data_IF_855888677357
#
_entry.id   IF_855888677357
#
_cell.length_a   1.000
_cell.length_b   1.000
_cell.length_c   1.000
_cell.angle_alpha   90.00
_cell.angle_beta   90.00
_cell.angle_gamma   90.00
#
_symmetry.space_group_name_H-M   'P 1'
#
loop_
_entity.id
_entity.type
_entity.pdbx_description
1 polymer ?
#
# COMPACT_ATOMS: atom_id res chain seq x y z
N UNK A 1 35.61 7.46 32.33
CA UNK A 1 35.86 7.70 31.32
C UNK A 1 35.86 6.55 29.76
N UNK A 2 35.27 5.56 30.43
CA UNK A 2 33.72 5.63 29.57
C UNK A 2 34.71 5.12 28.19
N UNK A 3 34.42 4.00 27.75
CA UNK A 3 34.79 3.40 26.48
C UNK A 3 33.96 2.33 25.72
N UNK A 4 32.63 2.63 25.24
CA UNK A 4 31.52 2.04 25.21
C UNK A 4 31.29 1.69 23.66
N UNK A 5 32.43 0.77 23.03
CA UNK A 5 32.47 -0.05 22.12
C UNK A 5 31.11 -0.76 22.24
N UNK A 6 29.81 -0.80 21.70
CA UNK A 6 29.16 -1.43 21.23
C UNK A 6 28.41 -1.23 19.92
N UNK A 7 27.99 -2.41 19.22
CA UNK A 7 27.86 -1.93 17.71
C UNK A 7 25.93 -1.80 17.15
N UNK A 8 25.80 -1.19 16.47
CA UNK A 8 24.82 -0.56 16.24
C UNK A 8 23.68 -1.74 16.00
N UNK A 9 22.88 -2.09 17.15
CA UNK A 9 21.90 -3.23 16.81
C UNK A 9 20.41 -2.57 15.71
N UNK A 10 20.49 -3.63 14.60
CA UNK A 10 19.68 -3.32 13.60
C UNK A 10 17.72 -3.72 14.05
N UNK A 11 17.21 -2.72 14.64
CA UNK A 11 15.73 -3.39 14.83
C UNK A 11 14.78 -4.08 13.72
N UNK A 12 14.65 -5.04 13.97
CA UNK A 12 13.89 -5.68 12.53
C UNK A 12 12.53 -4.76 12.19
N UNK A 13 12.60 -4.87 11.07
CA UNK A 13 10.44 -4.19 10.99
C UNK A 13 9.45 -5.25 11.37
N UNK A 14 8.91 -4.36 12.72
CA UNK A 14 7.60 -4.58 13.08
C UNK A 14 6.39 -4.08 12.48
N UNK A 15 5.48 -5.16 11.96
CA UNK A 15 4.69 -5.17 11.48
C UNK A 15 3.77 -4.23 12.52
N UNK A 16 2.72 -3.38 11.75
CA UNK A 16 1.24 -3.53 11.83
C UNK A 16 0.48 -4.22 12.78
N UNK A 17 0.14 -3.74 14.36
CA UNK A 17 -0.77 -4.90 14.90
C UNK A 17 -1.23 -3.73 16.35
N UNK A 18 -2.51 -3.83 15.39
CA UNK A 18 -3.97 -3.41 15.96
C UNK A 18 -4.07 -4.54 17.10
N UNK A 19 -3.68 -3.99 18.43
CA UNK A 19 -4.14 -4.47 19.79
C UNK A 19 -3.01 -4.24 20.90
N UNK A 20 -3.58 -3.71 21.85
CA UNK A 20 -2.95 -3.45 23.26
C UNK A 20 -2.08 -3.10 23.17
N UNK A 21 -1.40 -2.09 24.41
CA UNK A 21 -0.92 -1.66 24.95
C UNK A 21 0.13 -2.64 25.65
N UNK A 22 1.79 -2.56 25.32
CA UNK A 22 2.39 -3.22 25.70
C UNK A 22 2.59 -3.16 27.42
N UNK A 23 2.05 -3.93 28.11
CA UNK A 23 1.87 -4.36 29.87
C UNK A 23 3.41 -5.07 29.63
N UNK A 24 4.39 -4.22 30.10
CA UNK A 24 5.37 -5.33 30.76
C UNK A 24 5.96 -4.20 32.16
N UNK A 25 5.91 -5.26 33.04
CA UNK A 25 6.31 -4.81 34.24
C UNK A 25 5.85 -3.89 35.53
N UNK A 26 4.51 -3.92 35.41
CA UNK A 26 4.34 -3.89 37.33
C UNK A 26 3.50 -2.24 37.53
N UNK A 27 4.48 -1.33 36.43
CA UNK A 27 3.86 0.47 36.26
C UNK A 27 3.26 0.45 35.83
N UNK A 28 1.65 1.28 35.82
CA UNK A 28 1.03 2.02 34.89
C UNK A 28 1.72 2.62 33.94
N UNK A 29 1.16 3.04 32.77
CA UNK A 29 2.01 3.79 32.17
C UNK A 29 1.23 5.60 32.07
N UNK A 30 2.12 6.72 32.11
CA UNK A 30 1.78 7.52 32.31
C UNK A 30 1.84 8.41 31.75
N UNK A 31 -0.39 8.89 31.66
CA UNK A 31 -0.56 9.74 30.59
C UNK A 31 0.06 10.93 30.49
N UNK A 32 0.82 11.31 29.40
CA UNK A 32 1.65 12.66 29.59
C UNK A 32 0.35 13.75 29.24
N UNK A 33 0.53 15.19 29.75
CA UNK A 33 -0.94 16.00 29.23
C UNK A 33 0.37 16.39 28.21
N UNK A 34 -0.56 16.70 26.82
CA UNK A 34 0.75 17.16 25.83
C UNK A 34 0.10 18.65 26.14
N UNK A 35 1.23 19.38 26.55
CA UNK A 35 1.25 21.04 26.16
C UNK A 35 1.84 21.50 25.35
N UNK A 36 1.41 21.33 24.20
CA UNK A 36 1.35 22.36 22.59
C UNK A 36 2.17 23.63 23.23
N UNK A 37 3.27 24.16 22.88
CA UNK A 37 3.74 25.35 22.94
C UNK A 37 3.40 25.74 21.73
N UNK A 38 2.53 26.68 21.86
CA UNK A 38 2.37 27.30 20.45
C UNK A 38 3.28 28.03 19.76
N UNK A 39 4.16 28.52 20.53
CA UNK A 39 5.51 28.91 20.19
C UNK A 39 6.68 28.12 19.67
N UNK A 40 6.50 26.82 19.34
CA UNK A 40 6.98 25.70 18.78
C UNK A 40 7.49 26.15 17.39
N UNK A 41 8.47 26.42 17.20
CA UNK A 41 9.19 26.28 15.60
C UNK A 41 10.55 25.53 15.30
N UNK A 42 9.20 24.41 14.39
CA UNK A 42 10.60 23.08 14.20
C UNK A 42 11.56 23.43 13.64
N UNK A 43 12.90 23.08 14.04
CA UNK A 43 13.93 23.45 13.16
C UNK A 43 13.72 23.02 12.11
N UNK A 44 14.80 23.73 11.26
CA UNK A 44 14.99 22.92 10.03
C UNK A 44 15.61 21.07 9.56
N UNK A 45 16.64 20.74 10.25
CA UNK A 45 17.25 19.97 10.89
C UNK A 45 15.98 18.01 11.18
N UNK A 46 14.48 18.86 12.12
CA UNK A 46 13.62 18.13 12.18
C UNK A 46 12.52 17.62 11.18
N UNK A 47 12.47 19.36 10.32
CA UNK A 47 11.50 19.14 9.36
C UNK A 47 12.40 18.32 8.14
N UNK A 48 13.59 18.26 7.80
CA UNK A 48 13.91 17.28 6.91
C UNK A 48 13.80 15.71 7.38
N UNK A 49 14.25 15.69 8.72
CA UNK A 49 13.95 14.26 9.05
C UNK A 49 12.32 13.81 9.04
N UNK A 50 11.62 14.64 9.76
CA UNK A 50 10.54 14.31 9.27
C UNK A 50 9.53 14.55 7.48
N UNK A 51 10.19 14.96 6.99
CA UNK A 51 10.16 14.87 5.42
C UNK A 51 10.28 13.90 4.42
N UNK A 52 11.88 13.56 4.86
CA UNK A 52 12.18 11.81 4.84
C UNK A 52 11.46 10.47 5.15
N UNK A 53 11.35 10.70 6.78
CA UNK A 53 10.19 10.00 7.10
C UNK A 53 8.97 9.43 6.72
N UNK A 54 8.52 10.69 5.69
CA UNK A 54 6.86 10.58 5.20
C UNK A 54 7.27 9.95 3.31
N UNK A 55 8.75 10.04 3.09
CA UNK A 55 8.91 9.96 1.54
C UNK A 55 9.17 10.56 0.96
N UNK A 56 9.41 12.07 1.56
CA UNK A 56 9.97 13.03 0.56
C UNK A 56 11.23 12.71 0.16
N UNK A 57 11.62 13.54 -1.10
CA UNK A 57 12.84 13.66 -1.49
C UNK A 57 13.37 15.22 -1.36
N UNK A 58 14.24 15.46 -0.56
CA UNK A 58 15.27 16.60 -0.15
C UNK A 58 15.39 17.37 -1.49
N UNK A 59 15.84 16.88 -2.55
CA UNK A 59 16.29 17.71 -3.75
C UNK A 59 15.08 17.88 -4.81
N UNK A 60 14.14 16.89 -4.58
CA UNK A 60 12.70 17.19 -5.69
C UNK A 60 11.43 17.93 -4.81
N UNK A 61 11.66 17.68 -3.80
CA UNK A 61 10.60 17.95 -3.00
C UNK A 61 10.18 18.96 -1.90
N UNK A 62 11.31 19.69 -2.16
CA UNK A 62 11.28 20.88 -0.95
C UNK A 62 10.42 21.88 -0.54
N UNK A 63 9.39 22.15 -2.36
CA UNK A 63 8.14 23.04 -2.39
C UNK A 63 7.01 22.60 -1.60
N UNK A 64 7.06 21.00 -0.81
CA UNK A 64 6.33 20.55 -0.06
C UNK A 64 6.38 20.18 0.99
N UNK A 65 8.34 20.75 1.68
CA UNK A 65 8.39 20.57 3.26
C UNK A 65 7.30 21.54 4.54
N UNK A 66 6.75 22.40 3.70
CA UNK A 66 5.43 23.23 4.00
C UNK A 66 4.72 21.96 5.13
N UNK A 67 4.26 20.76 4.49
CA UNK A 67 3.71 19.59 4.75
C UNK A 67 3.99 19.00 6.21
N UNK A 68 5.72 19.35 5.46
CA UNK A 68 6.34 18.15 6.60
C UNK A 68 6.23 19.20 7.98
N UNK A 69 6.56 20.50 7.84
CA UNK A 69 6.40 21.57 9.06
C UNK A 69 4.95 22.03 9.95
N UNK A 70 3.99 21.53 8.55
CA UNK A 70 2.65 21.31 9.39
C UNK A 70 2.38 20.10 10.34
N UNK A 71 2.72 18.90 9.46
CA UNK A 71 2.98 17.97 10.41
C UNK A 71 3.45 17.89 11.53
N UNK A 72 4.80 18.45 11.93
CA UNK A 72 5.08 18.80 12.71
C UNK A 72 4.80 19.41 14.00
N UNK A 73 4.05 20.18 13.37
CA UNK A 73 2.77 21.46 14.40
C UNK A 73 1.74 21.16 14.60
N UNK A 74 1.16 19.91 13.81
CA UNK A 74 -0.45 19.28 14.37
C UNK A 74 -0.82 18.64 15.55
N UNK A 75 -1.71 19.40 16.18
CA UNK A 75 -2.05 19.33 17.10
C UNK A 75 -2.64 17.65 17.39
N UNK A 76 -2.90 16.90 18.50
CA UNK A 76 -3.15 15.68 18.65
C UNK A 76 -4.76 15.46 18.20
N UNK A 77 -5.62 15.37 17.69
CA UNK A 77 -6.91 15.15 17.78
C UNK A 77 -7.57 14.49 18.96
N UNK A 78 -8.57 15.37 19.13
CA UNK A 78 -8.99 15.38 21.39
C UNK A 78 -9.09 13.80 21.37
N UNK A 79 -9.15 12.67 21.19
CA UNK A 79 -9.52 11.21 21.60
C UNK A 79 -8.07 10.82 22.10
N UNK A 80 -6.66 11.09 21.10
CA UNK A 80 -5.43 10.93 21.42
C UNK A 80 -5.35 11.29 22.51
N UNK A 81 -4.21 10.85 23.48
CA UNK A 81 -3.03 11.63 24.32
C UNK A 81 -1.88 10.77 24.44
N UNK A 82 -0.32 11.22 24.48
CA UNK A 82 0.94 10.90 24.29
C UNK A 82 0.36 9.85 25.96
N UNK A 83 1.39 8.63 25.67
CA UNK A 83 1.61 7.50 27.11
C UNK A 83 2.91 7.26 26.56
N UNK A 84 3.39 7.62 28.32
CA UNK A 84 4.82 6.72 28.03
C UNK A 84 4.91 5.65 28.73
N UNK A 85 5.86 4.55 28.15
CA UNK A 85 5.91 3.11 28.72
C UNK A 85 6.92 3.62 30.28
N UNK A 86 7.10 2.31 30.72
CA UNK A 86 8.50 2.16 31.52
C UNK A 86 9.69 2.13 31.33
N UNK A 87 9.73 2.51 30.12
CA UNK A 87 11.17 2.32 28.95
C UNK A 87 11.34 4.19 28.29
N UNK A 88 10.87 4.77 29.02
CA UNK A 88 10.85 6.56 28.67
C UNK A 88 10.75 6.39 27.08
N UNK A 89 9.63 5.18 26.41
CA UNK A 89 9.00 5.46 25.02
C UNK A 89 7.49 6.22 25.20
N UNK A 90 7.93 7.01 24.33
CA UNK A 90 6.34 7.48 24.44
C UNK A 90 5.48 7.03 22.87
N UNK A 91 3.98 6.35 23.30
CA UNK A 91 3.33 6.07 22.47
C UNK A 91 1.93 6.55 22.76
N UNK A 92 1.28 6.44 21.39
CA UNK A 92 -0.36 7.42 21.52
C UNK A 92 -1.41 6.62 21.42
N UNK A 93 -1.91 6.80 22.56
CA UNK A 93 -3.41 5.90 23.11
C UNK A 93 -4.58 6.75 22.51
N UNK A 94 -5.44 6.22 22.28
CA UNK A 94 -6.73 6.51 21.78
C UNK A 94 -8.07 5.76 23.10
N UNK A 95 -8.39 6.92 24.09
CA UNK A 95 -9.21 7.13 25.25
C UNK A 95 -10.60 6.34 24.76
N UNK A 96 -11.05 6.69 23.42
CA UNK A 96 -12.53 6.63 22.78
C UNK A 96 -12.37 5.05 22.44
N UNK A 97 -11.52 4.63 21.60
CA UNK A 97 -11.87 3.32 20.66
C UNK A 97 -10.55 2.39 22.17
N UNK A 98 -9.49 2.34 22.52
CA UNK A 98 -8.95 2.17 23.25
C UNK A 98 -7.70 0.94 22.51
N UNK A 99 -7.46 2.13 21.10
CA UNK A 99 -6.05 2.00 20.33
C UNK A 99 -4.22 2.63 20.69
N UNK A 100 -3.74 1.68 20.63
CA UNK A 100 -2.10 2.96 21.00
C UNK A 100 -1.62 2.49 19.50
N UNK A 101 -1.18 3.23 18.99
CA UNK A 101 -0.39 3.61 18.11
C UNK A 101 1.57 4.19 18.50
N UNK A 102 2.43 3.81 17.99
CA UNK A 102 3.50 4.02 17.95
C UNK A 102 3.79 5.43 16.92
N UNK A 103 3.39 5.71 16.19
CA UNK A 103 3.37 6.58 15.12
C UNK A 103 2.52 7.52 15.73
N UNK A 104 2.65 8.85 15.00
CA UNK A 104 2.08 10.23 15.16
C UNK A 104 0.47 9.97 14.55
N UNK A 105 -1.11 10.10 15.28
CA UNK A 105 -1.96 9.33 14.48
C UNK A 105 -2.12 10.46 13.07
N UNK A 106 -2.13 11.46 12.95
CA UNK A 106 -2.03 12.86 11.88
C UNK A 106 -0.94 12.08 10.69
N UNK A 107 0.33 11.69 11.02
CA UNK A 107 1.33 11.17 10.21
C UNK A 107 0.37 10.30 9.14
N UNK A 108 -0.12 9.56 9.13
CA UNK A 108 -0.74 9.06 8.06
C UNK A 108 -1.49 10.04 6.74
N UNK A 109 -2.43 11.14 7.49
CA UNK A 109 -3.11 11.95 6.87
C UNK A 109 -1.76 13.13 6.11
N UNK A 110 -0.80 13.23 6.55
CA UNK A 110 -0.07 14.35 6.01
C UNK A 110 0.86 13.09 4.60
N UNK A 111 1.08 12.28 4.93
CA UNK A 111 2.11 10.84 4.06
C UNK A 111 0.88 11.06 2.85
N UNK A 112 -0.52 10.71 3.31
CA UNK A 112 -1.42 11.09 2.04
C UNK A 112 -1.84 12.65 1.39
N UNK A 113 -1.29 13.58 1.96
CA UNK A 113 -1.65 14.96 1.44
C UNK A 113 0.02 15.15 0.82
N UNK A 114 0.81 14.51 1.02
CA UNK A 114 2.28 14.78 0.29
C UNK A 114 2.13 13.61 -0.99
N UNK A 115 1.62 12.67 -0.90
CA UNK A 115 1.42 11.88 -2.35
C UNK A 115 0.54 12.18 -3.43
N UNK A 116 -0.19 13.25 -3.20
CA UNK A 116 -1.47 13.78 -4.12
C UNK A 116 -1.15 14.94 -4.39
N UNK A 117 -0.24 15.74 -3.46
CA UNK A 117 0.21 17.06 -4.31
C UNK A 117 1.77 16.49 -4.76
N UNK A 118 2.46 15.57 -4.57
CA UNK A 118 3.18 15.03 -5.83
C UNK A 118 3.34 14.30 -7.21
N UNK A 119 1.94 13.87 -6.92
CA UNK A 119 0.75 13.67 -7.99
C UNK A 119 0.89 15.09 -8.84
N UNK A 120 -0.13 15.74 -8.26
CA UNK A 120 -0.97 17.19 -8.78
C UNK A 120 0.48 17.93 -9.32
N UNK A 121 1.44 18.13 -8.52
CA UNK A 121 3.24 18.36 -9.19
C UNK A 121 3.52 17.82 -10.91
N UNK A 122 3.37 16.40 -10.95
CA UNK A 122 3.96 15.88 -11.87
C UNK A 122 2.83 15.99 -13.16
N UNK A 123 1.83 16.35 -12.85
CA UNK A 123 0.48 16.37 -14.02
C UNK A 123 0.79 17.64 -13.95
N UNK A 124 1.06 18.72 -13.74
CA UNK A 124 1.30 20.05 -14.06
C UNK A 124 2.71 20.09 -14.85
N UNK A 125 3.53 19.27 -14.44
CA UNK A 125 4.63 19.42 -15.23
C UNK A 125 4.50 18.71 -17.08
N UNK A 126 4.05 17.59 -17.10
CA UNK A 126 3.20 17.42 -18.22
C UNK A 126 2.37 18.44 -18.88
N UNK A 127 1.70 18.99 -18.59
CA UNK A 127 0.32 19.86 -19.00
C UNK A 127 1.53 21.26 -19.50
N UNK A 128 2.89 21.24 -18.93
CA UNK A 128 3.60 22.69 -19.39
C UNK A 128 4.69 22.77 -20.33
N UNK A 129 4.41 21.74 -21.43
CA UNK A 129 5.17 21.88 -22.87
C UNK A 129 4.13 21.76 -23.47
N UNK A 130 4.35 23.25 -24.60
CA UNK A 130 3.88 23.19 -25.75
C UNK A 130 4.20 23.71 -27.03
N UNK A 131 4.77 22.86 -27.65
CA UNK A 131 5.25 22.86 -29.13
C UNK A 131 4.04 21.51 -29.97
N UNK A 132 2.96 21.78 -30.93
CA UNK A 132 2.91 21.28 -31.76
C UNK A 132 1.06 21.63 -32.25
N UNK A 133 1.11 22.32 -33.39
CA UNK A 133 -0.55 22.84 -33.55
C UNK A 133 -1.67 21.97 -34.18
N UNK A 134 -2.76 21.99 -33.99
CA UNK A 134 -3.37 21.63 -34.92
C UNK A 134 -4.37 20.10 -34.81
N UNK A 135 -5.80 19.98 -34.24
CA UNK A 135 -6.94 20.01 -35.49
C UNK A 135 -8.24 19.80 -34.72
N UNK A 136 -8.66 20.71 -35.19
CA UNK A 136 -10.58 20.74 -34.90
C UNK A 136 -11.30 19.67 -34.89
N UNK A 137 -12.47 19.01 -33.76
CA UNK A 137 -13.65 18.26 -33.98
C UNK A 137 -14.14 17.58 -33.65
N UNK A 138 -15.06 17.36 -32.09
CA UNK A 138 -16.72 18.24 -32.16
C UNK A 138 -17.25 18.00 -31.23
N UNK A 139 -18.53 18.56 -30.98
CA UNK A 139 -19.26 18.78 -30.01
C UNK A 139 -19.28 17.62 -29.12
N UNK A 140 -19.95 17.45 -27.96
CA UNK A 140 -21.05 17.54 -27.37
C UNK A 140 -21.22 17.86 -25.69
N UNK A 141 -22.10 19.02 -25.32
CA UNK A 141 -22.27 19.10 -23.78
C UNK A 141 -23.60 18.71 -23.21
N UNK A 142 -24.12 18.75 -22.18
CA UNK A 142 -24.78 18.81 -21.47
C UNK A 142 -24.96 19.15 -20.45
N UNK A 143 -25.36 20.48 -20.10
CA UNK A 143 -25.08 21.14 -18.44
C UNK A 143 -26.28 20.97 -17.86
N UNK A 144 -25.80 20.92 -16.56
CA UNK A 144 -26.90 21.62 -15.47
C UNK A 144 -25.94 22.45 -14.39
N UNK A 145 -26.27 23.48 -13.88
CA UNK A 145 -25.89 24.64 -13.30
C UNK A 145 -26.51 24.44 -11.59
N UNK A 146 -25.95 25.44 -10.87
CA UNK A 146 -25.71 26.86 -10.68
C UNK A 146 -25.08 26.86 -9.26
N UNK A 147 -23.91 27.97 -9.53
CA UNK A 147 -24.04 29.01 -8.59
C UNK A 147 -22.73 28.34 -7.23
N UNK A 148 -21.55 29.39 -6.56
CA UNK A 148 -21.75 31.05 -6.90
C UNK A 148 -20.18 31.31 -6.54
N UNK A 149 -19.59 32.71 -7.24
CA UNK A 149 -19.17 34.00 -6.21
C UNK A 149 -18.28 34.07 -5.39
N UNK A 150 -16.94 34.48 -5.14
CA UNK A 150 -16.53 35.57 -5.58
C UNK A 150 -14.76 35.62 -5.07
N UNK A 151 -13.82 36.15 -6.02
CA UNK A 151 -13.40 37.37 -5.31
C UNK A 151 -12.31 37.70 -4.38
N UNK A 152 -11.08 37.61 -3.81
CA UNK A 152 -10.15 38.30 -5.17
C UNK A 152 -8.57 38.79 -4.58
N UNK A 153 -7.45 38.96 -5.43
CA UNK A 153 -6.23 39.52 -4.81
C UNK A 153 -5.55 39.31 -3.81
N UNK A 154 -4.24 39.52 -4.05
CA UNK A 154 -3.06 39.97 -5.36
C UNK A 154 -1.87 40.28 -4.24
N UNK A 155 -0.38 39.79 -4.73
CA UNK A 155 0.97 40.31 -4.51
C UNK A 155 1.85 39.35 -4.50
N UNK A 156 2.60 39.24 -5.06
CA UNK A 156 4.12 39.93 -6.00
C UNK A 156 5.19 39.58 -5.32
N UNK A 157 6.03 39.38 -4.91
CA UNK A 157 7.47 39.57 -5.82
C UNK A 157 8.54 38.25 -5.60
N UNK A 158 9.61 37.63 -6.47
CA UNK A 158 10.81 38.01 -6.56
C UNK A 158 11.12 37.25 -5.42
N UNK A 159 12.79 36.57 -5.67
CA UNK A 159 13.69 36.05 -6.26
C UNK A 159 14.34 35.11 -6.54
N UNK A 160 14.86 33.93 -7.16
CA UNK A 160 16.43 33.75 -8.00
C UNK A 160 17.54 33.72 -6.70
N UNK A 161 17.92 32.84 -7.11
CA UNK A 161 19.38 33.00 -6.42
C UNK A 161 20.01 31.48 -6.55
N UNK A 162 20.41 30.56 -6.97
CA UNK A 162 21.95 29.99 -7.54
C UNK A 162 22.30 29.11 -6.36
N UNK A 163 22.45 27.83 -7.21
CA UNK A 163 24.07 27.07 -7.09
C UNK A 163 24.65 26.61 -5.74
N UNK A 164 24.95 25.74 -5.55
CA UNK A 164 25.93 25.07 -6.34
C UNK A 164 26.66 24.12 -4.77
N UNK A 165 26.77 22.61 -5.25
CA UNK A 165 27.89 22.41 -5.18
C UNK A 165 28.28 20.59 -4.67
N UNK A 166 28.93 19.81 -6.00
CA UNK A 166 29.38 18.89 -5.74
C UNK A 166 29.30 17.08 -5.00
N UNK A 167 28.75 16.16 -5.45
CA UNK A 167 29.85 15.10 -6.41
C UNK A 167 30.61 14.55 -4.98
N UNK A 168 30.92 12.94 -5.95
CA UNK A 168 31.43 12.70 -6.85
C UNK A 168 30.97 11.50 -7.97
N UNK A 169 31.19 11.30 -9.01
CA UNK A 169 31.94 10.63 -9.83
C UNK A 169 31.60 9.03 -9.86
N UNK A 170 32.06 8.10 -10.70
CA UNK A 170 32.72 7.03 -11.40
C UNK A 170 33.63 7.23 -12.57
N UNK A 171 34.90 6.58 -12.65
CA UNK A 171 34.86 6.41 -14.06
C UNK A 171 35.43 5.06 -14.48
N UNK A 172 36.37 4.54 -15.59
CA UNK A 172 36.91 5.58 -17.00
C UNK A 172 36.42 4.90 -18.25
N UNK A 173 35.92 5.84 -19.36
CA UNK A 173 36.65 6.71 -20.39
C UNK A 173 37.97 5.69 -21.63
N UNK A 174 38.13 5.52 -22.87
CA UNK A 174 37.97 6.76 -23.57
C UNK A 174 38.18 6.26 -25.58
N UNK A 175 37.90 7.03 -26.11
CA UNK A 175 37.66 8.71 -26.70
C UNK A 175 37.23 8.59 -27.77
N UNK A 176 35.78 9.72 -27.85
CA UNK A 176 35.65 10.18 -29.08
C UNK A 176 36.17 11.41 -29.34
N UNK A 177 36.38 11.72 -31.03
CA UNK A 177 36.81 12.76 -31.81
C UNK A 177 35.85 13.66 -31.63
N UNK A 178 36.62 15.39 -31.57
CA UNK A 178 35.87 16.86 -31.25
C UNK A 178 34.78 17.06 -32.82
N UNK A 179 33.90 17.71 -32.99
CA UNK A 179 32.68 18.44 -33.92
C UNK A 179 33.52 19.50 -34.68
N UNK A 180 32.81 20.23 -35.91
CA UNK A 180 34.06 20.57 -37.16
C UNK A 180 32.93 22.37 -36.81
N UNK A 181 33.80 23.03 -37.34
CA UNK A 181 33.23 24.67 -37.64
C UNK A 181 32.75 24.79 -39.15
N UNK A 182 31.78 25.39 -39.33
CA UNK A 182 30.75 25.23 -40.29
C UNK A 182 31.34 26.82 -41.38
N UNK A 183 31.45 26.49 -42.79
CA UNK A 183 32.29 27.32 -43.88
C UNK A 183 32.74 26.77 -45.08
N UNK A 184 31.96 26.78 -46.29
CA UNK A 184 31.98 26.77 -47.55
C UNK A 184 31.64 25.50 -48.36
N UNK A 185 31.68 26.15 -49.43
CA UNK A 185 30.29 25.34 -50.55
C UNK A 185 31.13 24.12 -51.39
N UNK A 186 30.05 23.42 -51.88
CA UNK A 186 30.22 22.25 -52.04
C UNK A 186 31.64 21.17 -53.38
N UNK A 187 31.68 20.24 -53.52
CA UNK A 187 32.23 19.04 -54.29
C UNK A 187 33.86 18.96 -54.36
N UNK A 188 34.22 17.99 -52.78
CA UNK A 188 35.60 17.16 -53.10
C UNK A 188 35.37 16.29 -52.39
N UNK A 189 35.72 14.77 -53.53
CA UNK A 189 35.70 13.71 -52.83
C UNK A 189 37.62 13.58 -52.54
N UNK A 190 38.11 12.97 -51.62
CA UNK A 190 39.15 12.92 -51.17
C UNK A 190 39.44 10.80 -51.89
N UNK A 191 40.54 11.38 -52.17
CA UNK A 191 41.24 9.69 -52.64
C UNK A 191 41.40 8.98 -52.20
N UNK A 192 41.62 7.46 -51.26
CA UNK A 192 42.22 6.72 -51.05
C UNK A 192 43.32 6.21 -51.46
N UNK A 193 44.51 6.60 -50.51
CA UNK A 193 46.12 6.53 -50.82
C UNK A 193 46.35 4.97 -50.73
N UNK A 194 47.46 4.85 -51.89
CA UNK A 194 48.56 3.82 -52.35
C UNK A 194 48.50 2.73 -52.98
N UNK A 195 48.95 2.61 -53.81
CA UNK A 195 49.78 1.82 -54.60
C UNK A 195 49.82 1.99 -56.45
N UNK A 196 51.29 2.34 -56.66
CA UNK A 196 51.44 2.08 -57.76
C UNK A 196 51.81 3.47 -58.67
N UNK A 197 53.30 3.54 -58.74
CA UNK A 197 53.42 4.82 -59.82
C UNK A 197 53.29 4.31 -61.20
N UNK A 198 52.53 4.81 -62.35
CA UNK A 198 53.26 4.27 -63.69
C UNK A 198 53.86 5.54 -64.23
N UNK A 199 54.69 5.69 -64.49
CA UNK A 199 55.05 7.16 -65.38
C UNK A 199 54.59 6.62 -67.01
N UNK A 200 53.34 7.64 -67.04
CA UNK A 200 53.34 7.88 -68.13
C UNK A 200 53.42 9.03 -68.79
N UNK A 201 54.61 8.89 -69.26
CA UNK A 201 55.38 10.19 -70.23
C UNK A 201 54.58 10.26 -70.96
N UNK A 202 54.29 11.40 -71.01
CA UNK A 202 52.95 12.66 -72.34
C UNK A 202 54.26 12.10 -73.16
N UNK A 203 54.27 11.56 -74.29
CA UNK A 203 54.91 11.79 -75.57
C UNK A 203 54.12 12.98 -76.47
N UNK A 204 54.85 14.34 -75.91
CA UNK A 204 54.15 15.53 -77.93
C UNK A 204 53.99 14.49 -78.47
N UNK A 205 52.60 14.91 -79.07
CA UNK A 205 52.83 15.01 -80.85
C UNK A 205 52.81 16.07 -81.19
N UNK A 206 53.67 15.93 -82.32
CA UNK A 206 54.80 16.98 -83.06
C UNK A 206 53.55 17.25 -84.14
N UNK A 207 52.96 18.65 -83.95
CA UNK A 207 52.56 19.32 -85.12
C UNK A 207 53.20 19.29 -86.79
N UNK A 208 52.45 18.19 -87.24
CA UNK A 208 52.74 17.95 -88.45
C UNK A 208 52.42 19.33 -89.28
N UNK A 209 53.27 19.98 -89.87
CA UNK A 209 53.04 21.35 -91.49
C UNK A 209 52.34 20.40 -91.82
N UNK A 210 50.65 21.05 -92.72
CA UNK A 210 50.79 21.76 -93.69
C UNK A 210 50.78 20.72 -95.05
N UNK A 211 49.97 20.20 -95.44
CA UNK A 211 50.02 19.92 -97.00
C UNK A 211 48.16 19.51 -97.10
N UNK A 212 47.20 21.07 -97.59
CA UNK A 212 48.02 20.93 -99.03
C UNK A 212 46.44 20.74 -99.57
N UNK A 213 45.04 21.73 -99.80
CA UNK A 213 44.06 21.95 -100.19
C UNK A 213 44.33 21.35 -102.08
N UNK A 214 44.16 20.24 -102.14
CA UNK A 214 43.67 19.92 -103.80
C UNK A 214 42.41 18.89 -103.80
N UNK A 215 41.50 19.76 -104.72
CA UNK A 215 40.44 19.00 -104.66
C UNK A 215 40.34 18.23 -106.03
N UNK A 216 41.05 16.57 -105.69
CA UNK A 216 41.28 16.13 -107.34
C UNK A 216 40.01 15.25 -107.28
N UNK A 217 38.72 15.95 -107.80
CA UNK A 217 37.61 15.06 -108.48
C UNK A 217 38.12 13.65 -109.03
N UNK A 218 38.35 12.70 -108.37
CA UNK A 218 37.81 11.21 -109.46
C UNK A 218 36.96 10.58 -108.51
N UNK A 219 35.61 10.29 -109.79
CA UNK A 219 34.58 9.52 -109.16
C UNK A 219 35.31 8.22 -109.12
N UNK A 220 35.78 7.45 -108.84
CA UNK A 220 36.67 6.47 -108.75
C UNK A 220 37.11 6.22 -107.00
N UNK A 221 37.80 7.17 -106.24
CA UNK A 221 38.07 7.18 -105.09
C UNK A 221 36.88 7.18 -103.92
N UNK A 222 35.97 8.44 -104.61
CA UNK A 222 35.20 8.56 -103.81
C UNK A 222 34.07 6.60 -103.36
N UNK A 223 34.07 5.93 -104.69
CA UNK A 223 33.86 4.66 -104.45
C UNK A 223 34.37 3.85 -103.39
N UNK A 224 35.46 3.36 -102.95
CA UNK A 224 36.26 2.79 -102.38
C UNK A 224 36.07 3.57 -101.13
N UNK A 225 36.30 4.74 -100.56
CA UNK A 225 35.80 5.22 -99.44
C UNK A 225 34.53 5.36 -98.82
N UNK A 226 33.76 5.35 -100.09
CA UNK A 226 32.55 4.72 -99.62
C UNK A 226 32.37 3.58 -98.86
N UNK A 227 33.04 2.06 -99.37
CA UNK A 227 33.12 1.14 -99.23
C UNK A 227 33.77 1.03 -97.88
N UNK A 228 34.81 1.76 -97.30
CA UNK A 228 35.57 1.80 -96.47
C UNK A 228 34.55 2.46 -95.33
N UNK A 229 33.71 3.27 -95.75
CA UNK A 229 32.99 4.01 -94.58
C UNK A 229 31.60 3.05 -94.53
N UNK A 230 31.15 1.88 -95.34
CA UNK A 230 30.08 1.32 -94.37
C UNK A 230 30.69 0.21 -94.16
N UNK A 231 31.61 -0.85 -94.49
CA UNK A 231 32.60 -1.66 -93.37
C UNK A 231 32.39 -1.34 -92.18
N UNK A 232 32.73 0.25 -92.26
CA UNK A 232 32.61 0.58 -90.79
C UNK A 232 32.00 0.80 -90.14
N UNK A 233 30.84 1.09 -91.02
CA UNK A 233 29.54 1.69 -90.13
C UNK A 233 28.57 0.10 -89.54
N UNK A 234 29.14 -1.32 -90.93
CA UNK A 234 28.55 -2.30 -90.94
C UNK A 234 29.33 -2.50 -89.44
N UNK A 235 30.43 -2.87 -88.68
CA UNK A 235 31.20 -3.02 -87.86
C UNK A 235 30.66 -2.59 -86.72
N UNK A 236 30.26 -0.99 -86.77
CA UNK A 236 29.99 -0.30 -85.81
C UNK A 236 28.55 -0.83 -85.22
N UNK A 237 28.01 -1.16 -86.32
CA UNK A 237 26.43 -1.70 -85.89
C UNK A 237 26.30 -3.33 -85.32
N UNK A 238 27.31 -4.20 -85.80
CA UNK A 238 27.71 -5.67 -85.16
C UNK A 238 28.27 -4.90 -83.35
N UNK A 239 29.08 -3.95 -83.66
CA UNK A 239 29.55 -3.71 -81.78
C UNK A 239 28.71 -3.36 -81.09
N UNK A 240 27.45 -2.13 -81.32
CA UNK A 240 26.83 -1.84 -80.94
C UNK A 240 25.71 -2.95 -80.62
N UNK A 241 25.28 -4.02 -81.65
CA UNK A 241 24.36 -4.66 -80.93
C UNK A 241 25.47 -5.72 -79.73
N UNK A 242 26.54 -6.18 -80.34
CA UNK A 242 27.10 -7.42 -79.13
C UNK A 242 27.16 -5.85 -77.72
N UNK A 243 28.00 -5.13 -77.54
CA UNK A 243 27.53 -4.42 -76.49
C UNK A 243 26.16 -4.41 -75.81
N UNK A 244 25.21 -3.98 -76.86
CA UNK A 244 23.69 -3.89 -76.27
C UNK A 244 23.69 -5.35 -75.28
N UNK A 245 23.66 -6.72 -76.26
CA UNK A 245 23.66 -7.77 -75.99
C UNK A 245 24.31 -8.31 -74.43
N UNK A 246 25.78 -7.84 -74.17
CA UNK A 246 26.48 -7.79 -73.29
C UNK A 246 26.03 -7.36 -71.98
N UNK A 247 25.14 -6.02 -72.26
CA UNK A 247 24.56 -4.93 -71.20
C UNK A 247 23.30 -5.71 -70.73
N UNK A 248 22.76 -6.51 -71.56
CA UNK A 248 21.60 -6.85 -71.13
C UNK A 248 22.05 -8.39 -70.68
N UNK A 249 23.04 -9.14 -70.89
CA UNK A 249 23.38 -9.96 -69.85
C UNK A 249 24.27 -9.52 -68.68
N UNK A 250 24.43 -8.77 -68.48
CA UNK A 250 25.11 -7.90 -67.57
C UNK A 250 24.02 -7.01 -66.30
N UNK A 251 22.80 -6.95 -67.10
CA UNK A 251 21.83 -6.77 -66.29
C UNK A 251 20.76 -7.70 -65.61
N UNK A 252 20.78 -8.84 -66.54
CA UNK A 252 20.02 -10.19 -66.02
C UNK A 252 21.20 -10.73 -65.05
N UNK A 253 22.41 -10.84 -65.06
CA UNK A 253 23.16 -11.10 -63.87
C UNK A 253 22.83 -10.25 -62.93
N UNK A 254 23.07 -8.97 -62.96
CA UNK A 254 22.16 -8.10 -61.68
C UNK A 254 21.16 -8.14 -61.23
N UNK A 255 19.92 -8.36 -61.49
CA UNK A 255 18.96 -9.02 -61.40
C UNK A 255 18.93 -9.78 -60.22
N UNK A 256 19.47 -11.19 -61.06
CA UNK A 256 19.73 -12.81 -60.34
C UNK A 256 20.17 -12.55 -58.97
N UNK A 257 21.29 -11.67 -59.16
CA UNK A 257 22.20 -11.65 -57.60
C UNK A 257 21.42 -10.82 -56.60
N UNK A 258 20.65 -9.64 -57.19
CA UNK A 258 19.70 -9.12 -55.74
C UNK A 258 18.61 -9.80 -55.85
N UNK A 259 18.06 -11.06 -56.23
CA UNK A 259 16.88 -12.15 -56.01
C UNK A 259 17.75 -12.82 -55.12
N UNK A 260 18.99 -13.30 -55.38
CA UNK A 260 19.57 -14.04 -54.12
C UNK A 260 19.65 -13.54 -52.80
N UNK A 261 20.11 -12.25 -53.35
CA UNK A 261 20.24 -11.20 -52.14
C UNK A 261 19.37 -11.06 -51.12
N UNK A 262 18.12 -10.50 -51.93
CA UNK A 262 16.84 -10.57 -51.58
C UNK A 262 16.31 -12.02 -50.79
N UNK A 263 16.54 -13.18 -51.33
CA UNK A 263 16.22 -13.82 -51.23
C UNK A 263 16.64 -14.54 -49.41
N UNK A 264 17.84 -14.43 -49.55
CA UNK A 264 18.66 -14.86 -48.63
C UNK A 264 18.38 -13.97 -47.39
N UNK A 265 18.34 -12.73 -47.19
CA UNK A 265 17.93 -11.42 -46.53
C UNK A 265 16.78 -12.18 -45.84
N UNK A 266 15.31 -12.61 -46.67
CA UNK A 266 14.35 -12.94 -46.19
C UNK A 266 14.32 -14.06 -45.75
N UNK A 267 14.82 -15.00 -45.69
CA UNK A 267 15.21 -16.29 -45.42
C UNK A 267 15.84 -16.14 -43.85
N UNK A 268 16.93 -15.50 -44.03
CA UNK A 268 18.03 -14.92 -42.63
C UNK A 268 16.67 -14.11 -41.71
N UNK A 269 16.14 -13.09 -42.38
CA UNK A 269 14.74 -12.97 -41.33
C UNK A 269 13.93 -13.49 -40.69
N UNK A 270 13.28 -14.61 -41.40
CA UNK A 270 12.46 -15.77 -41.04
C UNK A 270 12.89 -16.30 -40.34
N UNK A 271 14.57 -17.11 -40.36
CA UNK A 271 15.18 -18.04 -39.49
C UNK A 271 14.84 -16.90 -38.01
N UNK A 272 15.57 -15.35 -38.39
CA UNK A 272 15.99 -15.02 -36.89
C UNK A 272 14.36 -15.04 -36.15
N UNK A 273 13.32 -14.44 -36.68
CA UNK A 273 11.56 -14.32 -36.32
C UNK A 273 11.66 -15.66 -35.49
N UNK A 274 11.59 -16.49 -35.96
CA UNK A 274 11.69 -17.69 -35.69
C UNK A 274 12.19 -17.95 -34.39
N UNK A 275 13.47 -17.97 -34.43
CA UNK A 275 14.13 -18.00 -33.13
C UNK A 275 13.54 -17.26 -32.01
N UNK A 276 13.13 -15.69 -32.17
CA UNK A 276 12.41 -15.15 -31.24
C UNK A 276 11.51 -15.51 -30.69
N UNK A 277 10.66 -15.85 -31.57
CA UNK A 277 9.07 -16.47 -31.87
C UNK A 277 9.65 -17.36 -30.33
N UNK A 278 10.36 -18.78 -30.74
CA UNK A 278 10.48 -19.81 -30.22
C UNK A 278 11.34 -19.52 -28.40
N UNK A 279 11.94 -18.11 -28.12
CA UNK A 279 12.68 -18.02 -27.40
C UNK A 279 11.54 -17.23 -26.03
N UNK A 280 10.60 -16.32 -26.98
CA UNK A 280 9.63 -16.09 -26.41
C UNK A 280 8.54 -16.93 -25.52
N UNK A 281 7.95 -17.74 -26.26
CA UNK A 281 7.61 -19.37 -25.93
C UNK A 281 7.72 -19.54 -24.83
N UNK A 282 9.03 -19.94 -24.70
CA UNK A 282 9.95 -20.66 -23.57
C UNK A 282 10.00 -20.02 -22.62
N UNK A 283 9.83 -18.41 -22.67
CA UNK A 283 9.99 -17.21 -21.40
C UNK A 283 8.14 -17.57 -21.01
N UNK A 284 7.30 -17.43 -22.18
CA UNK A 284 5.83 -17.73 -21.76
C UNK A 284 5.72 -18.98 -20.77
N UNK A 285 5.83 -19.76 -20.82
CA UNK A 285 5.72 -21.66 -20.70
C UNK A 285 6.57 -21.41 -19.26
N UNK A 286 7.62 -20.86 -18.89
CA UNK A 286 8.47 -20.88 -17.64
C UNK A 286 7.30 -19.76 -16.28
N UNK A 287 7.10 -18.36 -17.46
CA UNK A 287 6.42 -17.58 -16.70
C UNK A 287 5.00 -18.24 -15.78
N UNK A 288 3.86 -18.75 -17.25
CA UNK A 288 3.14 -19.78 -16.71
C UNK A 288 3.38 -20.98 -15.55
N UNK A 289 4.02 -21.32 -15.38
CA UNK A 289 4.42 -22.19 -14.60
C UNK A 289 5.03 -22.03 -13.09
N UNK A 290 5.70 -20.72 -13.13
CA UNK A 290 6.06 -19.91 -11.96
C UNK A 290 5.03 -19.55 -11.54
N UNK A 291 3.83 -18.72 -12.30
CA UNK A 291 2.67 -18.35 -11.88
C UNK A 291 1.96 -19.02 -11.11
N UNK A 292 1.50 -20.27 -11.91
CA UNK A 292 0.84 -21.60 -10.88
C UNK A 292 1.73 -22.32 -9.69
N UNK A 293 2.86 -22.17 -9.09
CA UNK A 293 3.35 -22.81 -8.46
C UNK A 293 3.07 -21.52 -7.32
N UNK A 294 3.16 -20.10 -7.79
CA UNK A 294 2.89 -19.25 -6.90
C UNK A 294 1.85 -18.85 -6.28
N UNK A 295 0.76 -19.33 -7.21
CA UNK A 295 -0.94 -19.73 -6.80
C UNK A 295 -1.00 -20.36 -6.22
N UNK A 296 -0.85 -21.92 -5.84
CA UNK A 296 -0.87 -23.09 -5.91
C UNK A 296 -0.34 -23.06 -4.20
N UNK A 297 0.65 -21.88 -4.10
CA UNK A 297 1.40 -21.84 -3.01
C UNK A 297 0.46 -20.75 -2.05
N UNK A 298 -0.11 -19.71 -2.72
CA UNK A 298 -0.94 -18.53 -2.47
C UNK A 298 -2.21 -19.82 -1.47
N UNK A 299 -2.73 -20.56 -2.72
CA UNK A 299 -3.87 -21.36 -2.12
C UNK A 299 -3.27 -21.90 -0.96
N UNK A 300 -2.43 -22.90 -1.07
CA UNK A 300 -2.11 -23.80 0.50
C UNK A 300 -2.06 -22.84 1.75
N UNK A 301 -1.55 -21.99 1.59
CA UNK A 301 -1.46 -20.69 2.53
C UNK A 301 -2.55 -20.19 2.90
N UNK A 302 -4.06 -19.65 2.09
CA UNK A 302 -5.24 -19.51 2.38
C UNK A 302 -6.04 -20.69 2.93
N UNK A 303 -5.65 -22.12 2.52
CA UNK A 303 -6.01 -22.93 2.74
C UNK A 303 -5.82 -23.30 4.58
N UNK A 304 -4.69 -23.31 4.62
CA UNK A 304 -4.16 -23.18 6.34
C UNK A 304 -4.66 -21.92 7.30
N UNK A 305 -5.01 -20.76 6.51
CA UNK A 305 -5.14 -19.70 7.54
C UNK A 305 -6.85 -19.69 7.97
N UNK A 306 -7.27 -20.50 7.02
CA UNK A 306 -8.34 -20.47 6.92
C UNK A 306 -9.08 -21.46 8.01
N UNK A 307 -8.39 -22.83 8.10
CA UNK A 307 -7.95 -23.73 8.75
C UNK A 307 -7.77 -23.36 10.42
N UNK A 308 -7.41 -22.27 10.17
CA UNK A 308 -6.77 -21.91 11.69
C UNK A 308 -7.65 -20.85 12.33
N UNK A 309 -8.21 -20.14 11.70
CA UNK A 309 -9.77 -19.39 11.59
C UNK A 309 -10.28 -20.24 12.27
N UNK A 310 -10.98 -21.40 11.58
CA UNK A 310 -12.00 -22.00 11.93
C UNK A 310 -11.76 -23.16 12.95
N UNK A 311 -10.53 -23.15 13.29
CA UNK A 311 -10.19 -23.87 14.94
C UNK A 311 -10.45 -22.96 15.68
N UNK A 312 -9.86 -21.85 15.79
CA UNK A 312 -10.03 -20.52 16.94
C UNK A 312 -11.65 -20.06 16.47
N UNK A 313 -12.11 -20.13 15.95
CA UNK A 313 -13.58 -19.72 16.26
C UNK A 313 -14.67 -20.82 16.70
N UNK A 314 -14.10 -22.01 16.64
CA UNK A 314 -14.74 -23.28 16.89
C UNK A 314 -14.64 -23.54 18.47
N UNK A 315 -12.99 -23.04 19.05
CA UNK A 315 -12.61 -22.68 20.48
C UNK A 315 -13.44 -21.42 21.02
N UNK A 316 -13.38 -20.29 19.92
CA UNK A 316 -14.06 -19.60 20.78
C UNK A 316 -15.51 -19.58 21.03
N UNK A 317 -16.41 -20.26 19.73
CA UNK A 317 -17.71 -20.56 20.32
C UNK A 317 -17.83 -21.72 21.62
N UNK A 318 -16.97 -22.96 21.67
CA UNK A 318 -17.01 -23.89 22.76
C UNK A 318 -16.69 -23.06 24.43
N UNK A 319 -15.95 -22.11 24.23
CA UNK A 319 -15.49 -21.61 25.56
C UNK A 319 -16.96 -20.45 25.41
N UNK A 320 -17.57 -19.68 24.72
CA UNK A 320 -18.85 -18.53 25.20
C UNK A 320 -19.95 -19.91 25.59
N UNK A 321 -19.96 -21.07 25.18
CA UNK A 321 -21.34 -22.27 25.05
C UNK A 321 -20.67 -22.79 26.85
N UNK A 322 -19.73 -22.62 27.42
CA UNK A 322 -19.05 -23.22 28.48
C UNK A 322 -19.62 -22.21 29.26
N UNK A 323 -19.36 -21.18 29.16
CA UNK A 323 -19.40 -20.10 30.02
C UNK A 323 -21.06 -19.85 30.22
N UNK A 324 -21.62 -19.60 29.08
CA UNK A 324 -23.15 -19.60 29.38
C UNK A 324 -24.09 -20.39 30.17
N UNK A 325 -23.69 -21.99 29.81
CA UNK A 325 -23.71 -23.08 30.74
C UNK A 325 -23.29 -23.30 31.72
N UNK A 326 -22.34 -22.42 32.83
CA UNK A 326 -21.83 -22.37 33.71
C UNK A 326 -22.84 -21.22 34.37
N UNK A 327 -22.94 -20.16 33.52
CA UNK A 327 -24.24 -19.30 34.05
C UNK A 327 -25.73 -19.68 34.36
N UNK A 328 -26.05 -20.36 33.18
CA UNK A 328 -27.39 -20.62 33.53
C UNK A 328 -27.42 -22.13 34.77
N UNK A 329 -26.35 -22.74 34.86
CA UNK A 329 -26.28 -23.85 36.32
C UNK A 329 -26.12 -23.14 37.08
N UNK A 330 -25.30 -22.04 37.69
CA UNK A 330 -25.00 -21.77 38.71
C UNK A 330 -26.53 -20.85 39.03
N UNK A 331 -27.01 -19.96 38.18
CA UNK A 331 -28.46 -19.46 38.42
C UNK A 331 -29.62 -20.46 38.99
N UNK A 332 -29.38 -21.58 38.44
CA UNK A 332 -30.24 -22.84 38.33
C UNK A 332 -30.31 -22.90 39.79
N UNK A 333 -29.01 -23.61 40.35
CA UNK A 333 -28.61 -23.81 41.32
C UNK A 333 -28.90 -22.94 42.76
N UNK A 334 -28.43 -21.37 42.61
CA UNK A 334 -29.21 -20.37 43.62
C UNK A 334 -30.44 -20.71 43.58
N UNK A 335 -31.27 -20.59 42.01
CA UNK A 335 -33.13 -20.72 42.23
C UNK A 335 -33.23 -21.74 43.18
N UNK A 336 -32.92 -23.18 43.40
CA UNK A 336 -32.84 -24.05 43.83
C UNK A 336 -32.38 -24.06 45.53
N UNK A 337 -31.27 -23.12 45.60
CA UNK A 337 -31.13 -23.38 47.20
C UNK A 337 -32.02 -22.36 47.68
N UNK A 338 -32.76 -21.16 46.83
CA UNK A 338 -33.89 -20.32 47.52
C UNK A 338 -34.94 -21.30 47.77
N UNK A 339 -35.70 -22.11 46.84
CA UNK A 339 -36.87 -22.72 47.05
C UNK A 339 -36.42 -23.64 48.21
N UNK A 340 -35.48 -24.52 48.42
CA UNK A 340 -34.79 -24.95 49.45
C UNK A 340 -35.01 -24.33 50.80
N UNK A 341 -34.75 -23.22 51.03
CA UNK A 341 -34.88 -22.12 52.28
C UNK A 341 -36.09 -21.77 52.10
N UNK A 342 -36.51 -21.45 51.51
CA UNK A 342 -38.32 -21.08 51.49
C UNK A 342 -39.07 -22.34 52.23
N UNK A 343 -39.31 -23.53 51.27
CA UNK A 343 -39.36 -24.77 52.09
C UNK A 343 -39.07 -25.19 53.65
N UNK A 344 -37.68 -24.85 54.02
CA UNK A 344 -37.14 -25.33 55.13
C UNK A 344 -37.71 -24.36 56.58
N UNK A 345 -37.70 -22.85 55.77
CA UNK A 345 -38.32 -21.50 56.26
C UNK A 345 -40.32 -22.35 57.13
N UNK A 346 -40.82 -22.67 55.87
CA UNK A 346 -41.76 -22.94 55.95
C UNK A 346 -42.30 -23.96 56.54
N UNK A 347 -41.49 -24.68 56.61
CA UNK A 347 -41.41 -26.11 58.04
C UNK A 347 -41.46 -25.96 59.27
N UNK A 348 -40.56 -24.86 59.36
CA UNK A 348 -39.96 -24.54 60.56
C UNK A 348 -41.61 -23.36 61.10
N UNK A 349 -42.25 -22.79 60.43
CA UNK A 349 -43.22 -21.52 60.80
C UNK A 349 -44.24 -22.46 61.18
N UNK A 350 -44.22 -23.53 60.61
CA UNK A 350 -45.39 -24.41 60.59
C UNK A 350 -45.53 -25.16 61.95
N UNK A 351 -44.24 -25.52 61.94
CA UNK A 351 -43.58 -26.27 63.18
C UNK A 351 -44.25 -25.65 64.51
N UNK A 352 -43.45 -24.26 64.54
CA UNK A 352 -43.41 -23.16 65.78
C UNK A 352 -45.35 -23.07 65.78
N UNK A 353 -46.13 -22.84 64.67
CA UNK A 353 -47.63 -22.44 64.97
C UNK A 353 -48.41 -23.68 65.34
N UNK A 354 -47.66 -24.93 65.26
CA UNK A 354 -48.05 -25.88 65.80
C UNK A 354 -48.34 -26.07 67.31
N UNK A 355 -46.50 -26.12 68.14
CA UNK A 355 -46.46 -25.58 69.33
C UNK A 355 -47.05 -24.79 69.89
N UNK A 356 -47.48 -23.56 69.16
CA UNK A 356 -47.70 -22.60 69.93
C UNK A 356 -49.07 -22.90 70.40
N UNK A 357 -50.52 -23.44 69.25
CA UNK A 357 -51.20 -23.41 69.55
C UNK A 357 -51.72 -25.03 70.56
N UNK A 358 -50.65 -25.99 70.70
CA UNK A 358 -50.28 -26.87 72.04
C UNK A 358 -50.06 -26.48 73.51
N UNK A 359 -49.16 -25.05 73.40
CA UNK A 359 -48.79 -24.66 74.60
C UNK A 359 -49.97 -23.56 74.77
N UNK A 360 -51.02 -23.39 73.46
CA UNK A 360 -51.96 -21.91 74.26
C UNK A 360 -53.55 -23.27 74.82
N UNK A 361 -53.05 -24.05 74.45
CA UNK A 361 -54.39 -25.30 74.72
C UNK A 361 -54.64 -25.78 76.02
N UNK A 362 -53.01 -26.07 75.80
CA UNK A 362 -51.72 -26.64 77.59
C UNK A 362 -52.23 -25.58 78.57
N UNK A 363 -51.98 -23.89 78.27
CA UNK A 363 -52.21 -23.18 79.07
C UNK A 363 -53.57 -22.67 80.33
N UNK A 364 -54.54 -23.20 78.87
CA UNK A 364 -55.94 -22.69 78.99
C UNK A 364 -56.47 -23.87 79.89
N UNK A 365 -55.99 -24.80 79.76
CA UNK A 365 -56.85 -26.02 80.79
C UNK A 365 -55.39 -26.15 81.89
N UNK A 366 -54.55 -25.52 82.13
CA UNK A 366 -54.00 -25.50 83.41
C UNK A 366 -55.12 -23.94 84.27
N UNK A 367 -55.33 -23.26 83.35
CA UNK A 367 -56.11 -22.16 84.10
C UNK A 367 -57.36 -22.94 84.44
N UNK A 368 -57.78 -23.48 83.71
CA UNK A 368 -59.26 -24.14 83.67
C UNK A 368 -59.72 -24.98 85.36
N UNK A 369 -58.26 -25.79 85.49
CA UNK A 369 -57.63 -26.61 86.56
C UNK A 369 -57.62 -25.98 88.16
N UNK A 370 -57.06 -24.83 87.92
CA UNK A 370 -56.67 -23.85 88.41
C UNK A 370 -57.88 -22.91 89.15
N UNK A 371 -59.23 -22.82 88.38
CA UNK A 371 -60.10 -21.96 88.76
C UNK A 371 -60.78 -23.11 89.58
N UNK A 372 -61.00 -24.81 89.16
CA UNK A 372 -62.24 -25.45 89.73
C UNK A 372 -61.57 -25.89 90.97
N UNK A 373 -59.88 -26.62 91.46
CA UNK A 373 -59.20 -26.04 92.44
C UNK A 373 -60.15 -24.78 93.43
N UNK A 374 -59.92 -23.87 92.52
CA UNK A 374 -60.06 -22.18 93.51
C UNK A 374 -62.00 -22.47 94.75
N UNK A 375 -62.70 -23.01 93.48
CA UNK A 375 -63.67 -23.25 93.80
C UNK A 375 -64.32 -24.44 94.63
N UNK A 376 -63.24 -25.17 94.68
CA UNK A 376 -63.46 -26.14 95.21
C UNK A 376 -62.89 -26.04 96.89
N UNK A 377 -62.11 -25.44 96.75
CA UNK A 377 -61.71 -24.33 97.85
C UNK A 377 -62.48 -24.02 98.56
N UNK A 378 -62.83 -22.50 98.16
CA UNK A 378 -64.05 -21.58 98.73
C UNK A 378 -65.40 -22.49 98.73
N UNK A 379 -66.13 -23.91 97.78
CA UNK A 379 -67.22 -24.67 98.78
C UNK A 379 -66.38 -25.36 100.12
N UNK A 380 -65.62 -25.53 99.85
CA UNK A 380 -64.98 -26.65 101.33
C UNK A 380 -64.79 -25.31 102.63
N UNK A 381 -64.51 -23.95 101.86
CA UNK A 381 -64.14 -23.16 103.40
C UNK A 381 -65.70 -22.83 103.84
N UNK A 382 -66.94 -22.46 102.48
CA UNK A 382 -68.17 -22.51 103.07
C UNK A 382 -68.61 -23.55 104.25
N UNK A 383 -68.57 -24.37 103.30
CA UNK A 383 -69.00 -26.03 104.54
C UNK A 383 -68.58 -25.91 105.72
N UNK A 384 -67.13 -25.43 105.86
CA UNK A 384 -66.42 -25.34 107.16
C UNK A 384 -66.83 -24.11 108.37
N UNK A 385 -67.20 -23.01 107.44
CA UNK A 385 -68.04 -21.89 107.81
C UNK A 385 -69.46 -22.21 108.33
N UNK A 386 -69.91 -22.58 107.72
CA UNK A 386 -71.46 -23.10 107.81
C UNK A 386 -71.43 -24.05 109.48
N UNK A 387 -70.24 -24.99 109.31
CA UNK A 387 -69.87 -26.07 110.52
C UNK A 387 -69.71 -25.45 111.72
N UNK A 388 -68.77 -24.44 111.43
CA UNK A 388 -68.49 -23.76 112.95
C UNK A 388 -69.63 -23.09 113.08
N UNK A 389 -70.61 -22.12 112.13
CA UNK A 389 -71.74 -21.83 112.44
C UNK A 389 -72.99 -22.70 113.07
N UNK A 390 -72.85 -23.63 112.94
CA UNK A 390 -73.90 -24.92 113.00
C UNK A 390 -73.12 -25.19 114.86
N UNK A 391 -72.00 -25.70 114.94
CA UNK A 391 -71.36 -25.45 116.57
C UNK A 391 -71.66 -24.87 117.61
N UNK A 392 -71.56 -23.56 116.72
CA UNK A 392 -71.58 -22.20 117.37
C UNK A 392 -73.15 -22.39 118.01
N UNK A 393 -73.88 -22.70 117.21
CA UNK A 393 -75.35 -22.50 117.36
C UNK A 393 -75.70 -23.37 118.27
N UNK A 394 -75.47 -24.66 118.05
CA UNK A 394 -75.23 -25.75 119.42
C UNK A 394 -75.14 -25.49 121.03
N UNK A 395 -73.76 -24.38 120.63
CA UNK A 395 -73.06 -24.15 121.72
C UNK A 395 -73.84 -23.14 122.85
N UNK A 396 -74.31 -22.37 121.83
CA UNK A 396 -75.66 -21.28 122.48
C UNK A 396 -76.58 -21.95 123.15
N UNK A 397 -77.31 -22.66 122.46
CA UNK A 397 -78.85 -23.59 122.99
C UNK A 397 -78.07 -24.93 124.33
N UNK A 398 -76.92 -24.63 124.34
CA UNK A 398 -76.21 -25.01 125.33
C UNK A 398 -75.85 -24.17 127.11
N UNK A 399 -76.36 -22.94 126.40
CA UNK A 399 -75.68 -22.11 127.53
C UNK A 399 -76.67 -21.26 128.04
N UNK A 400 -77.65 -21.12 127.63
CA UNK A 400 -78.80 -20.62 127.90
C UNK A 400 -80.24 -21.72 128.68
#
# INVERSE_FOLDING_TARGET
>A
MTDMFRAPQISPPMSESLGLAPSQQGKPPIVLEEEVDENYEPTEEEILEYAEWIGMDVAEDQDLFWIAKEGLKAPLPAPWKPCQTAEEDIFYFNFETGESVWDHPCDEYYKKLFTENKQKKELKKDRADPRGEGSKADIMVPADEPATTEKKKKKKKKSSGAEEVVGPSPPPALPLAPPPPSGADPRAVPPLPGLGDIIRTSMDLPTARNLGDRPVTSARDTDHSQEIAAIRAKNGRELAVFEAEHATALAAMREQNEKVMTSTRTDFNRALSRMTEAHNEERHKLLAEHERKMHEERKKLEAEIARERERMEKEMRREIEREVQGQRESLRANAQQQIEREILDAERSCREAELSVINGEHAREIERLVEEHCEAVRKLRQQQGEEIHRMKAEHRDVVD
#
